data_IF_453236717668
#
_entry.id   IF_453236717668
#
_cell.length_a   1.000
_cell.length_b   1.000
_cell.length_c   1.000
_cell.angle_alpha   90.00
_cell.angle_beta   90.00
_cell.angle_gamma   90.00
#
_symmetry.space_group_name_H-M   'P 1'
#
loop_
_entity.id
_entity.type
_entity.pdbx_description
1 polymer ?
#
# COMPACT_ATOMS: atom_id res chain seq x y z
N UNK A 1 24.54 23.10 -52.74
CA UNK A 1 25.67 21.88 -53.66
C UNK A 1 23.95 20.26 -53.73
N UNK A 2 23.35 20.31 -53.11
CA UNK A 2 22.67 19.27 -53.29
C UNK A 2 21.13 19.33 -54.29
N UNK A 3 20.95 21.20 -54.55
CA UNK A 3 20.27 21.06 -55.94
C UNK A 3 20.80 21.38 -56.87
N UNK A 4 22.93 21.46 -56.76
CA UNK A 4 22.89 21.65 -57.82
C UNK A 4 23.28 19.83 -58.98
N UNK A 5 23.65 19.12 -57.64
CA UNK A 5 23.26 17.38 -57.97
C UNK A 5 22.35 17.32 -58.39
N UNK A 6 20.97 17.43 -58.38
CA UNK A 6 19.62 17.33 -58.71
C UNK A 6 19.00 18.01 -59.58
N UNK A 7 19.51 19.17 -60.09
CA UNK A 7 19.64 20.21 -61.30
C UNK A 7 20.49 19.22 -62.52
N UNK A 8 21.70 19.05 -62.09
CA UNK A 8 22.31 18.31 -62.93
C UNK A 8 21.61 16.43 -63.33
N UNK A 9 20.85 15.98 -62.57
CA UNK A 9 20.51 14.59 -62.73
C UNK A 9 21.59 13.64 -62.34
N UNK A 10 22.45 13.88 -61.95
CA UNK A 10 23.34 12.78 -61.54
C UNK A 10 23.11 11.36 -60.76
N UNK A 11 21.96 11.71 -59.86
CA UNK A 11 21.58 10.40 -59.00
C UNK A 11 20.08 10.80 -58.46
N UNK A 12 19.22 9.57 -58.90
CA UNK A 12 18.00 9.67 -58.08
C UNK A 12 17.86 8.98 -56.65
N UNK A 13 19.75 8.44 -56.89
CA UNK A 13 19.55 7.93 -55.25
C UNK A 13 20.09 8.97 -54.22
N UNK A 14 19.37 9.87 -53.53
CA UNK A 14 20.02 10.82 -52.57
C UNK A 14 19.23 10.70 -51.30
N UNK A 15 19.84 10.97 -50.08
CA UNK A 15 19.20 10.92 -48.85
C UNK A 15 20.06 12.68 -48.44
N UNK A 16 18.84 13.24 -47.68
CA UNK A 16 19.81 14.09 -47.06
C UNK A 16 18.91 13.44 -45.51
N UNK A 17 20.42 13.79 -44.46
CA UNK A 17 20.86 14.09 -43.52
C UNK A 17 20.25 15.54 -42.82
N UNK A 18 19.66 15.61 -41.41
CA UNK A 18 19.90 16.97 -41.11
C UNK A 18 18.69 17.78 -40.78
N UNK A 19 18.15 18.43 -40.30
CA UNK A 19 17.05 19.26 -40.13
C UNK A 19 16.98 20.42 -41.09
N UNK A 20 15.46 20.83 -40.95
CA UNK A 20 14.54 21.46 -42.09
C UNK A 20 15.29 22.01 -43.18
N UNK A 21 14.55 22.10 -44.07
CA UNK A 21 15.49 23.13 -45.58
C UNK A 21 14.08 23.80 -46.01
N UNK A 22 14.35 24.60 -46.56
CA UNK A 22 13.46 26.17 -47.25
C UNK A 22 13.41 25.30 -48.87
N UNK A 23 13.77 24.33 -49.46
CA UNK A 23 13.41 23.94 -50.42
C UNK A 23 12.90 22.85 -50.86
N UNK A 24 11.27 22.69 -51.42
CA UNK A 24 10.56 21.65 -50.88
C UNK A 24 10.99 20.51 -51.78
N UNK A 25 11.93 20.68 -53.14
CA UNK A 25 12.75 19.91 -53.91
C UNK A 25 13.60 19.18 -53.14
N UNK A 26 13.89 19.38 -52.17
CA UNK A 26 14.78 19.06 -50.94
C UNK A 26 14.51 17.90 -50.23
N UNK A 27 13.34 18.88 -49.70
CA UNK A 27 12.64 18.19 -48.50
C UNK A 27 12.19 16.45 -49.10
N UNK A 28 11.41 16.19 -49.87
CA UNK A 28 11.46 14.92 -50.36
C UNK A 28 12.55 13.77 -50.56
N UNK A 29 13.35 14.47 -50.29
CA UNK A 29 14.94 13.32 -50.12
C UNK A 29 15.47 13.24 -48.88
N UNK A 30 14.57 14.21 -47.50
CA UNK A 30 14.79 13.77 -46.26
C UNK A 30 14.47 13.13 -46.09
N UNK A 31 15.59 12.25 -44.85
CA UNK A 31 15.40 10.42 -44.27
C UNK A 31 14.04 10.76 -43.63
N UNK A 32 13.21 12.05 -43.11
CA UNK A 32 12.13 11.53 -42.46
C UNK A 32 11.32 11.42 -43.28
N UNK A 33 11.15 12.01 -44.59
CA UNK A 33 10.40 12.16 -45.55
C UNK A 33 10.47 10.38 -46.71
N UNK A 34 11.42 10.21 -46.27
CA UNK A 34 11.97 8.81 -47.29
C UNK A 34 11.23 7.75 -46.20
N UNK A 35 11.33 7.86 -44.63
CA UNK A 35 10.97 6.98 -43.79
C UNK A 35 9.50 6.98 -44.01
N UNK A 36 9.15 7.99 -43.92
CA UNK A 36 7.02 8.20 -44.04
C UNK A 36 6.76 7.65 -45.15
N UNK A 37 7.61 7.50 -46.34
CA UNK A 37 6.98 7.51 -47.63
C UNK A 37 7.01 5.54 -47.50
N UNK A 38 8.44 5.32 -46.97
CA UNK A 38 8.93 4.15 -47.21
C UNK A 38 7.26 3.10 -46.34
N UNK A 39 7.14 4.25 -45.24
CA UNK A 39 6.15 3.34 -44.47
C UNK A 39 6.80 2.38 -43.05
N UNK A 40 7.73 2.43 -43.16
CA UNK A 40 9.45 2.18 -42.22
C UNK A 40 8.53 2.86 -40.47
N UNK A 41 8.35 4.18 -40.70
CA UNK A 41 8.07 5.37 -39.52
C UNK A 41 7.19 4.94 -38.85
N UNK A 42 5.59 4.21 -39.58
CA UNK A 42 4.76 3.62 -38.88
C UNK A 42 5.20 2.50 -38.67
N UNK A 43 5.49 0.85 -39.28
CA UNK A 43 5.75 -0.07 -38.34
C UNK A 43 6.49 0.08 -37.18
N UNK A 44 7.71 0.71 -37.13
CA UNK A 44 8.56 1.49 -35.75
C UNK A 44 7.63 1.79 -34.96
N UNK A 45 6.34 2.46 -35.17
CA UNK A 45 5.69 3.13 -34.34
C UNK A 45 4.64 1.71 -33.79
N UNK A 46 4.36 1.06 -34.64
CA UNK A 46 3.65 -0.23 -34.10
C UNK A 46 4.74 -1.08 -32.84
N UNK A 47 5.80 -1.66 -33.66
CA UNK A 47 6.85 -1.96 -32.81
C UNK A 47 6.74 -1.40 -31.24
N UNK A 48 7.14 -0.42 -31.35
CA UNK A 48 7.35 -0.06 -30.49
C UNK A 48 6.09 0.37 -29.15
N UNK A 49 4.95 0.29 -29.77
CA UNK A 49 3.83 0.69 -28.78
C UNK A 49 3.83 -1.22 -28.21
N UNK A 50 4.05 -1.71 -29.48
CA UNK A 50 3.78 -3.59 -28.94
C UNK A 50 4.76 -3.83 -27.69
N UNK A 51 5.91 -3.61 -28.18
CA UNK A 51 7.03 -3.27 -26.86
C UNK A 51 6.48 -2.36 -25.67
N UNK A 52 6.38 -1.04 -25.97
CA UNK A 52 5.62 -0.13 -24.63
C UNK A 52 4.87 -0.85 -23.59
N UNK A 53 3.55 -1.70 -24.58
CA UNK A 53 2.54 -2.76 -23.83
C UNK A 53 2.72 -3.82 -23.00
N UNK A 54 3.87 -4.59 -23.72
CA UNK A 54 4.77 -5.74 -23.23
C UNK A 54 5.20 -5.13 -21.84
N UNK A 55 6.25 -4.63 -22.18
CA UNK A 55 6.78 -3.89 -20.82
C UNK A 55 6.22 -3.33 -19.57
N UNK A 56 5.33 -2.57 -19.47
CA UNK A 56 4.34 -2.01 -19.00
C UNK A 56 3.52 -3.26 -18.01
N UNK A 57 3.35 -4.29 -18.94
CA UNK A 57 2.70 -5.46 -18.62
C UNK A 57 3.87 -6.24 -17.71
N UNK A 58 4.72 -6.24 -17.79
CA UNK A 58 5.77 -7.22 -17.42
C UNK A 58 6.33 -6.22 -15.90
N UNK A 59 6.00 -4.50 -15.67
CA UNK A 59 6.15 -3.71 -14.49
C UNK A 59 5.31 -4.08 -14.11
N UNK A 60 4.06 -3.74 -14.30
CA UNK A 60 2.49 -3.93 -12.95
C UNK A 60 2.93 -5.49 -12.68
N UNK A 61 3.07 -6.60 -13.64
CA UNK A 61 3.34 -7.99 -13.01
C UNK A 61 4.34 -8.08 -11.76
N UNK A 62 5.67 -7.18 -11.77
CA UNK A 62 6.53 -7.21 -10.60
C UNK A 62 6.06 -6.57 -9.41
N UNK A 63 5.16 -5.51 -9.74
CA UNK A 63 4.92 -4.69 -8.72
C UNK A 63 3.48 -5.95 -8.01
N UNK A 64 3.22 -6.00 -8.17
CA UNK A 64 2.11 -6.94 -8.08
C UNK A 64 2.92 -8.24 -7.03
N UNK A 65 3.60 -8.93 -7.68
CA UNK A 65 4.62 -9.90 -7.24
C UNK A 65 5.36 -9.14 -5.77
N UNK A 66 5.65 -7.74 -5.85
CA UNK A 66 6.55 -7.78 -4.59
C UNK A 66 5.23 -7.25 -3.34
N UNK A 67 4.30 -7.17 -3.97
CA UNK A 67 2.78 -6.98 -3.28
C UNK A 67 2.81 -8.12 -2.09
N UNK A 68 2.80 -9.62 -3.03
CA UNK A 68 2.39 -10.54 -2.84
C UNK A 68 3.33 -10.93 -1.68
N UNK A 69 4.38 -10.61 -2.10
CA UNK A 69 5.53 -11.25 -1.02
C UNK A 69 5.27 -10.39 0.76
N UNK A 70 5.52 -9.23 0.17
CA UNK A 70 4.80 -7.98 1.41
C UNK A 70 3.40 -7.63 1.44
N UNK A 71 2.40 -8.51 2.03
CA UNK A 71 1.43 -7.90 2.27
C UNK A 71 0.97 -7.00 3.26
N UNK A 72 1.44 -5.61 3.27
CA UNK A 72 1.45 -4.31 4.28
C UNK A 72 0.14 -4.69 4.52
N UNK A 73 -0.56 -5.05 5.59
CA UNK A 73 -2.18 -4.53 5.91
C UNK A 73 -1.99 -2.88 6.89
N UNK A 74 -3.21 -2.79 6.04
CA UNK A 74 -3.25 -1.27 6.72
C UNK A 74 -4.46 -1.50 7.61
N UNK A 75 -4.91 -0.35 8.93
CA UNK A 75 -5.78 0.18 9.12
C UNK A 75 -6.95 -0.09 8.76
N UNK A 76 -7.24 0.66 7.24
CA UNK A 76 -8.52 0.48 6.53
C UNK A 76 -8.77 -0.59 6.05
N UNK A 77 -8.10 -1.52 5.58
CA UNK A 77 -8.08 -3.10 5.53
C UNK A 77 -8.79 -3.58 6.42
N UNK A 78 -8.15 -3.42 8.01
CA UNK A 78 -8.98 -4.48 9.05
C UNK A 78 -10.18 -3.61 9.60
N UNK A 79 -10.47 -2.33 9.24
CA UNK A 79 -11.48 -1.81 10.14
C UNK A 79 -12.67 -2.27 8.57
N UNK A 80 -12.42 -2.83 7.39
CA UNK A 80 -13.63 -3.19 6.47
C UNK A 80 -13.43 -4.32 6.38
N UNK A 81 -12.43 -5.29 6.71
CA UNK A 81 -12.42 -6.85 7.32
C UNK A 81 -13.53 -6.93 8.47
N UNK A 82 -13.35 -6.12 9.47
CA UNK A 82 -13.89 -6.52 10.46
C UNK A 82 -15.29 -6.10 10.25
N UNK A 83 -16.23 -5.06 9.88
CA UNK A 83 -17.12 -4.72 9.09
C UNK A 83 -17.97 -5.86 8.67
N UNK A 84 -17.33 -6.37 7.57
CA UNK A 84 -17.61 -7.57 6.88
C UNK A 84 -17.72 -8.85 7.82
N UNK A 85 -16.87 -9.59 8.24
CA UNK A 85 -17.02 -10.86 8.92
C UNK A 85 -17.29 -10.49 10.47
N UNK A 86 -17.15 -9.29 11.22
CA UNK A 86 -17.17 -9.51 12.58
C UNK A 86 -18.22 -8.36 13.04
N UNK A 87 -19.01 -7.47 12.28
CA UNK A 87 -19.51 -6.55 12.58
C UNK A 87 -19.94 -5.86 14.04
N UNK A 88 -20.19 -7.00 14.66
CA UNK A 88 -20.32 -6.24 16.53
C UNK A 88 -18.69 -6.11 16.93
N UNK A 89 -18.06 -6.90 16.56
CA UNK A 89 -16.11 -6.40 17.52
C UNK A 89 -15.89 -4.84 16.76
N UNK A 90 -16.45 -4.88 15.21
CA UNK A 90 -15.96 -3.65 15.03
C UNK A 90 -17.02 -2.11 15.36
N UNK A 91 -18.41 -2.48 15.80
CA UNK A 91 -19.03 -1.59 16.61
C UNK A 91 -18.29 -1.45 18.05
N UNK A 92 -17.89 -2.62 18.78
CA UNK A 92 -17.57 -2.67 19.93
C UNK A 92 -16.44 -2.10 19.81
N UNK A 93 -15.59 -1.81 18.99
CA UNK A 93 -14.36 -1.12 18.61
C UNK A 93 -14.36 0.54 18.44
N UNK A 94 -15.36 0.81 18.43
CA UNK A 94 -15.56 2.02 17.69
C UNK A 94 -16.28 2.92 19.08
N UNK A 95 -16.65 2.24 19.81
CA UNK A 95 -17.84 2.65 20.58
C UNK A 95 -16.73 1.97 22.19
N UNK A 96 -15.61 2.57 22.25
CA UNK A 96 -15.42 1.81 23.89
C UNK A 96 -16.14 2.45 24.78
N UNK A 97 -15.96 1.94 26.25
CA UNK A 97 -16.54 2.37 27.63
C UNK A 97 -15.99 3.74 27.45
N UNK A 98 -17.15 4.86 28.42
CA UNK A 98 -16.49 6.02 28.37
C UNK A 98 -15.12 6.39 29.12
N UNK A 99 -14.82 5.65 30.36
CA UNK A 99 -13.16 6.06 30.40
C UNK A 99 -12.08 5.55 29.31
N UNK A 100 -12.54 4.46 28.67
CA UNK A 100 -11.30 4.22 28.04
C UNK A 100 -11.60 4.91 26.85
N UNK A 101 -12.25 5.57 26.38
CA UNK A 101 -12.16 6.82 25.40
C UNK A 101 -12.15 8.19 25.94
N UNK A 102 -11.68 8.53 27.22
CA UNK A 102 -11.68 9.48 28.08
C UNK A 102 -9.66 9.49 28.22
N UNK A 103 -9.15 8.04 28.80
CA UNK A 103 -8.20 7.47 28.53
C UNK A 103 -7.13 8.03 27.26
N UNK A 104 -7.58 7.33 26.76
CA UNK A 104 -7.48 7.39 24.88
C UNK A 104 -7.38 8.97 24.26
N UNK A 105 -7.98 9.72 24.57
CA UNK A 105 -8.73 11.17 24.41
C UNK A 105 -7.51 11.87 24.78
N UNK A 106 -6.63 11.77 26.02
CA UNK A 106 -6.05 12.00 27.55
C UNK A 106 -4.34 11.54 26.40
N UNK A 107 -4.41 10.55 26.37
CA UNK A 107 -3.15 9.91 25.85
C UNK A 107 -2.77 10.40 24.67
N UNK A 108 -3.46 10.89 23.57
CA UNK A 108 -3.37 11.09 22.24
C UNK A 108 -3.04 12.70 22.34
N UNK A 109 -3.74 13.48 23.09
CA UNK A 109 -3.73 14.84 23.41
C UNK A 109 -1.62 15.00 23.69
N UNK A 110 -1.43 14.05 24.74
CA UNK A 110 -0.12 14.71 25.43
C UNK A 110 1.29 13.59 24.71
N UNK A 111 0.49 13.14 23.72
CA UNK A 111 1.61 12.28 23.16
C UNK A 111 2.20 13.27 21.94
N UNK A 112 1.34 14.22 21.29
CA UNK A 112 1.41 15.19 20.49
C UNK A 112 2.66 16.51 21.25
N UNK A 113 2.18 16.43 22.42
CA UNK A 113 2.58 17.49 22.80
C UNK A 113 4.33 17.24 23.20
N UNK A 114 5.26 16.33 23.63
CA UNK A 114 6.42 15.97 24.26
C UNK A 114 7.00 14.89 22.75
N UNK A 115 6.72 14.30 21.85
CA UNK A 115 7.09 13.79 21.48
C UNK A 115 7.97 14.49 20.26
N UNK A 116 7.86 15.34 19.80
CA UNK A 116 7.76 16.19 18.43
C UNK A 116 9.51 16.38 18.37
N UNK A 117 10.86 15.73 19.61
CA UNK A 117 11.96 16.12 19.39
C UNK A 117 12.76 14.79 19.05
N UNK A 118 12.08 14.06 19.03
CA UNK A 118 13.54 12.71 19.53
C UNK A 118 12.72 11.41 18.87
N UNK A 119 12.31 11.39 17.74
CA UNK A 119 11.51 10.01 16.99
C UNK A 119 13.14 9.73 16.22
N UNK A 120 13.59 8.47 16.45
CA UNK A 120 13.98 7.69 15.32
C UNK A 120 13.00 7.54 14.74
N UNK A 121 12.91 6.67 13.73
CA UNK A 121 12.21 6.34 12.40
C UNK A 121 10.88 5.71 13.35
N UNK A 122 10.18 5.74 13.79
CA UNK A 122 9.11 4.88 14.30
C UNK A 122 8.74 3.69 13.16
N UNK A 123 8.60 2.61 13.97
CA UNK A 123 8.52 1.42 13.15
C UNK A 123 6.94 1.39 12.58
N UNK A 124 6.99 0.66 11.28
CA UNK A 124 5.80 0.95 10.60
C UNK A 124 4.29 0.23 11.28
N UNK A 125 4.41 -0.21 12.72
CA UNK A 125 3.82 -1.16 13.31
C UNK A 125 3.73 -0.12 14.61
N UNK A 126 3.90 1.36 14.73
CA UNK A 126 3.57 1.89 15.61
C UNK A 126 2.39 2.98 15.06
N UNK A 127 2.19 2.82 13.49
CA UNK A 127 1.12 3.29 12.96
C UNK A 127 -0.17 3.01 12.56
N UNK A 128 -0.33 1.71 13.29
CA UNK A 128 -1.70 1.57 13.44
C UNK A 128 -2.53 2.29 14.38
N UNK A 129 -2.83 3.26 13.90
CA UNK A 129 -3.06 4.39 14.68
C UNK A 129 -4.68 4.69 14.88
N UNK A 130 -4.97 4.47 16.19
CA UNK A 130 -6.45 4.72 16.52
C UNK A 130 -6.67 3.69 17.77
N UNK A 131 -7.79 3.55 18.05
CA UNK A 131 -8.04 2.78 18.74
C UNK A 131 -8.12 1.17 18.79
N UNK A 132 -8.02 0.21 17.74
CA UNK A 132 -7.42 -1.03 17.08
C UNK A 132 -6.38 -0.58 18.39
N UNK A 133 -4.80 -0.12 17.87
CA UNK A 133 -3.81 -0.37 18.05
C UNK A 133 -3.64 0.01 20.15
N UNK A 134 -4.59 0.78 20.23
CA UNK A 134 -4.46 1.22 21.65
C UNK A 134 -5.44 -0.61 22.62
N UNK A 135 -6.47 -0.66 21.91
CA UNK A 135 -7.11 -2.20 22.50
C UNK A 135 -6.26 -3.12 21.86
N UNK A 136 -5.49 -3.26 21.23
CA UNK A 136 -4.43 -4.20 20.47
C UNK A 136 -3.44 -4.70 21.57
N UNK A 137 -2.72 -3.37 21.75
CA UNK A 137 -1.86 -3.06 22.69
C UNK A 137 -1.86 -2.81 24.13
N UNK A 138 -2.92 -3.44 24.88
CA UNK A 138 -3.91 -3.61 26.05
C UNK A 138 -3.31 -2.05 27.00
N UNK A 139 -3.84 -1.27 26.21
CA UNK A 139 -3.34 0.47 27.22
C UNK A 139 -3.96 0.39 28.29
N UNK A 140 -5.76 0.59 27.46
CA UNK A 140 -6.21 0.43 29.01
C UNK A 140 -5.80 -0.72 30.11
N UNK A 141 -5.81 -1.77 29.80
CA UNK A 141 -5.08 -2.69 30.67
C UNK A 141 -4.35 -2.36 31.69
N UNK A 142 -3.29 -2.25 30.71
CA UNK A 142 -1.97 -1.47 31.01
C UNK A 142 -2.08 -0.02 32.24
N UNK A 143 -2.93 0.87 31.65
CA UNK A 143 -3.44 1.76 32.83
C UNK A 143 -4.18 1.30 34.20
N UNK A 144 -4.79 0.43 34.19
CA UNK A 144 -5.62 0.28 35.15
C UNK A 144 -4.62 -1.03 36.06
N UNK A 145 -3.97 -1.58 35.62
CA UNK A 145 -2.80 -2.33 36.19
C UNK A 145 -1.54 -2.01 36.98
N UNK A 146 -1.46 -0.45 36.03
CA UNK A 146 -0.25 0.37 36.92
C UNK A 146 -0.28 0.53 38.20
N UNK A 147 1.08 -0.15 38.64
CA UNK A 147 1.56 0.15 40.29
C UNK A 147 2.32 0.76 39.99
N UNK A 148 2.39 2.30 40.84
CA UNK A 148 3.50 3.12 40.89
C UNK A 148 4.86 2.32 41.88
N UNK A 149 5.85 2.99 41.37
CA UNK A 149 6.96 2.54 42.27
C UNK A 149 6.88 2.68 43.14
N UNK A 150 7.06 1.10 44.44
CA UNK A 150 7.38 1.35 45.71
C UNK A 150 8.47 2.45 46.06
N UNK A 151 8.20 3.52 46.78
CA UNK A 151 9.15 4.84 47.28
C UNK A 151 10.14 4.03 48.04
N UNK A 152 11.36 3.88 47.42
CA UNK A 152 12.32 3.32 48.26
C UNK A 152 12.88 4.13 49.47
N UNK A 153 13.00 2.98 50.58
CA UNK A 153 12.84 3.70 52.02
C UNK A 153 14.30 4.70 52.00
N UNK A 154 14.28 5.91 51.69
CA UNK A 154 14.83 6.89 51.89
C UNK A 154 14.55 8.79 52.10
N UNK A 155 14.09 8.83 53.49
CA UNK A 155 13.72 9.80 53.99
C UNK A 155 14.19 11.26 53.08
N UNK A 156 13.16 11.57 53.30
CA UNK A 156 12.55 13.16 53.08
C UNK A 156 11.14 13.52 52.91
N UNK A 157 10.56 13.86 53.87
CA UNK A 157 8.91 14.59 53.68
C UNK A 157 8.46 14.09 52.45
N UNK A 158 7.65 13.12 51.80
CA UNK A 158 7.25 12.87 50.33
C UNK A 158 5.44 13.23 50.80
N UNK A 159 5.04 14.42 50.10
CA UNK A 159 3.49 14.74 50.35
C UNK A 159 2.87 13.12 49.27
N UNK A 160 2.00 12.75 49.84
CA UNK A 160 1.22 11.43 49.49
C UNK A 160 0.90 11.95 47.85
N UNK A 161 2.00 11.80 46.74
CA UNK A 161 1.25 12.08 45.46
C UNK A 161 -0.03 10.71 45.29
N UNK A 162 -1.49 11.64 45.49
CA UNK A 162 -2.32 10.67 45.06
C UNK A 162 -2.33 9.78 43.79
N UNK A 163 -2.56 8.55 43.51
CA UNK A 163 -2.53 7.41 42.66
C UNK A 163 -3.34 8.70 41.57
N UNK A 164 -2.63 8.83 40.50
CA UNK A 164 -3.22 9.50 39.10
C UNK A 164 -4.48 8.60 38.62
N UNK A 165 -4.33 7.47 39.01
CA UNK A 165 -5.47 6.74 38.72
C UNK A 165 -6.97 6.62 39.35
N UNK A 166 -6.58 7.26 40.72
CA UNK A 166 -7.56 7.79 41.59
C UNK A 166 -8.21 8.65 41.07
N UNK A 167 -7.20 10.14 40.59
CA UNK A 167 -7.50 11.37 40.58
C UNK A 167 -8.48 11.26 39.20
N UNK A 168 -7.92 10.53 38.35
CA UNK A 168 -8.60 10.73 36.71
C UNK A 168 -10.08 9.73 37.02
N UNK A 169 -9.99 8.65 37.89
CA UNK A 169 -11.58 7.94 37.88
C UNK A 169 -12.43 8.59 38.39
N UNK A 170 -12.16 9.59 39.57
CA UNK A 170 -12.92 10.50 40.50
C UNK A 170 -13.50 11.59 39.85
N UNK A 171 -12.58 12.33 38.50
CA UNK A 171 -13.25 12.95 37.55
C UNK A 171 -13.77 12.55 37.03
N UNK A 172 -14.27 11.21 36.76
CA UNK A 172 -15.31 10.63 36.01
C UNK A 172 -16.36 9.98 36.84
N UNK A 173 -16.62 10.40 37.98
CA UNK A 173 -17.76 9.77 38.53
C UNK A 173 -17.17 8.65 39.51
N UNK A 174 -16.12 7.77 39.48
CA UNK A 174 -16.24 6.68 39.83
C UNK A 174 -16.08 6.12 41.41
N UNK A 175 -16.11 8.02 41.68
CA UNK A 175 -15.95 7.32 43.73
C UNK A 175 -14.56 7.00 44.09
N UNK A 176 -13.27 6.79 43.45
CA UNK A 176 -12.46 6.42 43.29
C UNK A 176 -11.65 4.99 43.10
N UNK A 177 -12.87 4.16 42.52
CA UNK A 177 -12.89 2.65 42.07
C UNK A 177 -12.50 2.62 40.92
N UNK A 178 -11.74 1.87 40.70
CA UNK A 178 -11.05 1.62 39.67
C UNK A 178 -11.36 0.42 39.04
N UNK A 179 -11.64 0.55 38.05
CA UNK A 179 -12.53 -0.92 37.41
C UNK A 179 -11.68 -1.78 37.50
N UNK A 180 -11.79 -2.73 37.59
CA UNK A 180 -11.08 -4.66 37.10
C UNK A 180 -10.45 -4.93 36.27
N UNK A 181 -9.40 -4.83 36.09
CA UNK A 181 -8.85 -5.38 34.47
C UNK A 181 -9.62 -6.65 34.59
N UNK A 182 -10.09 -7.04 33.09
CA UNK A 182 -10.85 -8.10 32.35
C UNK A 182 -9.76 -9.46 32.66
N UNK A 183 -10.47 -10.77 32.78
CA UNK A 183 -9.68 -11.83 33.17
C UNK A 183 -10.64 -12.59 32.48
N UNK A 184 -9.66 -13.72 31.99
CA UNK A 184 -10.14 -14.86 31.10
C UNK A 184 -9.45 -15.53 30.01
N UNK A 185 -9.94 -16.70 29.74
CA UNK A 185 -9.01 -17.48 28.81
C UNK A 185 -10.54 -18.54 28.07
N UNK A 186 -11.08 -17.57 27.39
CA UNK A 186 -12.07 -18.65 26.29
C UNK A 186 -11.57 -18.70 25.26
N UNK A 187 -12.17 -19.90 24.97
CA UNK A 187 -11.58 -20.24 23.27
C UNK A 187 -11.46 -19.29 21.85
N UNK A 188 -10.67 -19.13 21.12
CA UNK A 188 -10.98 -18.64 19.90
C UNK A 188 -12.50 -18.67 19.46
N UNK A 189 -13.26 -19.87 19.44
CA UNK A 189 -14.40 -19.74 19.13
C UNK A 189 -15.81 -18.92 19.68
N UNK A 190 -15.43 -19.31 21.02
CA UNK A 190 -16.44 -18.07 22.02
C UNK A 190 -15.82 -17.11 21.92
N UNK A 191 -14.28 -16.68 21.39
CA UNK A 191 -13.87 -15.12 21.28
C UNK A 191 -14.85 -14.64 20.30
N UNK A 192 -15.33 -14.93 19.43
CA UNK A 192 -15.71 -14.88 17.88
C UNK A 192 -17.57 -14.37 18.34
N UNK A 193 -17.77 -14.60 19.66
CA UNK A 193 -19.46 -14.33 19.69
C UNK A 193 -19.25 -12.98 20.84
N UNK A 194 -18.44 -12.69 21.26
CA UNK A 194 -18.17 -11.90 22.22
C UNK A 194 -18.56 -10.47 21.88
N UNK A 195 -19.59 -9.62 22.24
CA UNK A 195 -20.03 -8.79 21.44
C UNK A 195 -19.27 -7.38 22.09
N UNK A 196 -18.70 -7.96 23.55
CA UNK A 196 -17.72 -6.46 23.47
C UNK A 196 -16.37 -6.65 23.94
N UNK A 197 -15.57 -5.89 22.67
CA UNK A 197 -14.29 -6.72 22.88
C UNK A 197 -13.28 -6.23 24.45
N UNK A 198 -13.56 -4.58 24.67
CA UNK A 198 -13.10 -4.18 25.91
C UNK A 198 -13.36 -5.15 27.20
N UNK A 199 -14.01 -5.82 26.95
CA UNK A 199 -14.23 -6.91 28.15
C UNK A 199 -13.02 -8.16 28.10
N UNK A 200 -12.62 -8.16 27.36
CA UNK A 200 -11.22 -9.20 26.90
C UNK A 200 -10.44 -9.38 27.61
N UNK A 201 -9.46 -10.12 28.43
CA UNK A 201 -8.30 -9.89 28.80
C UNK A 201 -6.98 -9.90 27.95
N UNK A 202 -6.16 -10.01 28.19
CA UNK A 202 -5.01 -9.41 27.48
C UNK A 202 -4.46 -10.75 26.36
N UNK A 203 -4.68 -11.80 27.19
CA UNK A 203 -4.42 -13.07 26.33
C UNK A 203 -5.36 -13.23 25.30
N UNK A 204 -6.71 -12.98 25.46
CA UNK A 204 -7.98 -13.35 24.67
C UNK A 204 -7.87 -11.97 23.67
N UNK A 205 -7.35 -10.57 23.70
CA UNK A 205 -6.99 -9.64 22.82
C UNK A 205 -5.95 -9.82 21.57
N UNK A 206 -4.88 -10.64 22.19
CA UNK A 206 -3.57 -11.35 21.37
C UNK A 206 -4.20 -12.31 20.55
N UNK A 207 -4.61 -13.40 21.12
CA UNK A 207 -5.29 -14.60 19.91
C UNK A 207 -6.17 -13.99 18.91
N UNK A 208 -7.19 -13.02 19.59
CA UNK A 208 -8.21 -12.72 18.52
C UNK A 208 -7.58 -11.95 17.40
N UNK A 209 -6.89 -10.96 17.76
CA UNK A 209 -6.18 -10.28 16.84
C UNK A 209 -5.06 -10.86 15.96
N UNK A 210 -4.18 -11.51 16.78
CA UNK A 210 -3.70 -12.89 16.08
C UNK A 210 -4.86 -13.43 14.56
N UNK A 211 -5.76 -13.81 15.30
CA UNK A 211 -6.71 -14.35 14.44
C UNK A 211 -7.32 -13.48 12.99
N UNK A 212 -7.75 -12.70 13.70
CA UNK A 212 -8.05 -11.67 12.35
C UNK A 212 -7.20 -11.06 11.52
N UNK A 213 -5.74 -10.69 11.72
CA UNK A 213 -4.75 -10.63 11.17
C UNK A 213 -4.00 -11.53 10.20
N UNK A 214 -4.15 -13.12 10.71
CA UNK A 214 -4.17 -13.89 9.38
C UNK A 214 -5.34 -14.50 8.61
N UNK A 215 -6.43 -14.00 9.25
CA UNK A 215 -7.51 -13.88 8.03
C UNK A 215 -7.33 -12.91 6.89
N UNK A 216 -6.89 -11.69 7.56
CA UNK A 216 -6.76 -10.45 6.44
C UNK A 216 -5.80 -10.71 5.72
N UNK A 217 -4.66 -11.26 5.90
CA UNK A 217 -3.21 -12.07 5.41
C UNK A 217 -3.86 -12.76 4.41
N UNK A 218 -4.69 -13.65 4.63
CA UNK A 218 -4.84 -14.87 3.71
C UNK A 218 -6.20 -14.56 2.26
N UNK A 219 -7.14 -13.32 3.17
CA UNK A 219 -8.17 -12.80 2.04
C UNK A 219 -7.04 -11.73 0.86
N UNK A 220 -5.93 -11.20 1.54
CA UNK A 220 -5.05 -10.02 0.75
C UNK A 220 -4.19 -10.54 -0.20
N UNK A 221 -3.69 -11.97 0.07
CA UNK A 221 -3.04 -12.89 -0.51
C UNK A 221 -3.85 -13.51 -1.56
N UNK A 222 -4.93 -13.57 -1.51
CA UNK A 222 -6.04 -14.21 -2.69
C UNK A 222 -6.41 -13.66 -4.16
N UNK A 223 -6.84 -12.08 -2.61
CA UNK A 223 -6.97 -11.23 -4.13
C UNK A 223 -5.66 -11.09 -4.44
N UNK A 224 -4.41 -10.85 -4.39
CA UNK A 224 -3.65 -10.05 -4.94
C UNK A 224 -2.91 -11.71 -5.96
N UNK A 225 -3.05 -12.65 -5.66
CA UNK A 225 -2.81 -13.63 -6.66
C UNK A 225 -3.87 -13.85 -7.69
N UNK A 226 -5.31 -13.70 -7.33
CA UNK A 226 -6.31 -13.18 -9.21
C UNK A 226 -5.45 -11.95 -9.42
N UNK A 227 -5.34 -11.45 -8.97
CA UNK A 227 -4.96 -10.09 -9.66
C UNK A 227 -3.73 -9.82 -10.61
N UNK A 228 -2.76 -11.19 -10.22
CA UNK A 228 -1.50 -11.32 -10.60
C UNK A 228 -1.93 -12.52 -11.78
N UNK A 229 -3.05 -13.65 -11.37
CA UNK A 229 -3.22 -14.22 -12.75
C UNK A 229 -4.20 -13.29 -13.54
N UNK A 230 -4.98 -12.72 -13.33
CA UNK A 230 -5.28 -11.75 -14.65
C UNK A 230 -4.23 -10.97 -15.76
N UNK A 231 -3.15 -10.47 -14.77
CA UNK A 231 -1.66 -9.49 -15.18
C UNK A 231 -1.20 -10.57 -15.91
N UNK A 232 -0.72 -11.87 -15.41
CA UNK A 232 -0.35 -12.75 -16.56
C UNK A 232 -0.49 -13.18 -17.83
N UNK A 233 -2.55 -12.98 -17.63
CA UNK A 233 -3.02 -13.34 -18.65
C UNK A 233 -3.09 -12.31 -19.89
N UNK A 234 -3.12 -10.94 -19.25
CA UNK A 234 -2.82 -9.77 -20.02
C UNK A 234 -1.44 -9.86 -20.80
N UNK A 235 -0.18 -10.41 -19.91
CA UNK A 235 0.91 -10.44 -20.74
C UNK A 235 1.26 -11.47 -21.48
N UNK A 236 0.66 -12.50 -21.92
CA UNK A 236 0.87 -13.74 -22.62
C UNK A 236 -0.12 -12.73 -23.60
N UNK A 237 -0.92 -12.07 -23.36
CA UNK A 237 -2.00 -11.56 -24.97
C UNK A 237 -0.63 -10.77 -25.73
N UNK A 238 -0.62 -9.76 -24.87
CA UNK A 238 0.67 -8.60 -25.46
C UNK A 238 1.78 -9.86 -25.83
N UNK A 239 2.30 -10.55 -25.54
CA UNK A 239 3.27 -11.61 -26.12
C UNK A 239 2.85 -12.17 -27.37
N UNK A 240 2.07 -12.62 -27.42
CA UNK A 240 1.57 -12.97 -28.90
C UNK A 240 0.98 -11.77 -29.68
N UNK A 241 0.16 -11.01 -29.35
CA UNK A 241 0.17 -9.61 -30.24
C UNK A 241 1.85 -9.15 -30.70
N UNK A 242 2.69 -9.07 -30.10
CA UNK A 242 3.68 -8.30 -30.10
C UNK A 242 4.87 -9.68 -31.58
N UNK A 243 4.40 -10.76 -31.26
CA UNK A 243 4.74 -11.65 -32.25
C UNK A 243 4.44 -11.91 -33.51
N UNK A 244 3.02 -11.55 -33.33
CA UNK A 244 1.99 -11.67 -34.60
C UNK A 244 2.49 -9.93 -35.41
N UNK A 245 2.97 -8.92 -34.77
CA UNK A 245 2.99 -8.05 -35.75
C UNK A 245 5.05 -7.94 -36.11
N UNK A 246 5.71 -8.55 -35.23
CA UNK A 246 6.62 -9.34 -35.65
C UNK A 246 7.15 -10.08 -36.93
N UNK A 247 5.85 -10.92 -37.44
CA UNK A 247 6.00 -11.95 -38.21
C UNK A 247 5.19 -11.22 -39.63
N UNK A 248 3.87 -10.09 -39.31
CA UNK A 248 3.84 -9.41 -40.11
C UNK A 248 4.82 -8.39 -40.67
N UNK A 249 5.44 -7.63 -40.00
CA UNK A 249 6.74 -7.06 -40.17
C UNK A 249 7.72 -7.72 -41.30
N UNK A 250 7.80 -9.00 -40.89
CA UNK A 250 8.99 -9.84 -41.82
C UNK A 250 8.81 -10.91 -42.83
N UNK A 251 6.85 -10.65 -42.88
CA UNK A 251 6.69 -10.56 -44.23
C UNK A 251 6.56 -9.94 -45.40
N UNK A 252 6.37 -8.61 -44.98
CA UNK A 252 6.24 -7.15 -45.47
C UNK A 252 7.69 -7.00 -46.11
N UNK A 253 9.05 -6.97 -45.12
CA UNK A 253 10.42 -7.42 -45.75
C UNK A 253 10.39 -8.14 -46.91
N UNK A 254 10.11 -9.53 -46.35
CA UNK A 254 10.29 -10.37 -47.41
C UNK A 254 9.75 -9.87 -49.27
N UNK A 255 8.49 -9.52 -49.07
CA UNK A 255 7.55 -9.36 -50.53
C UNK A 255 8.07 -7.38 -51.05
N UNK A 256 8.97 -7.24 -49.72
CA UNK A 256 9.71 -5.76 -50.78
C UNK A 256 11.45 -6.15 -50.99
N UNK A 257 11.71 -7.00 -50.85
CA UNK A 257 12.79 -7.43 -51.73
C UNK A 257 12.95 -8.15 -52.72
N UNK A 258 11.43 -8.76 -53.06
CA UNK A 258 11.37 -9.17 -54.17
C UNK A 258 10.81 -8.65 -55.76
N UNK A 259 10.64 -7.46 -55.14
CA UNK A 259 10.79 -6.39 -55.88
C UNK A 259 11.90 -5.06 -56.55
#
# INVERSE_FOLDING_TARGET
MLTSVLDANITKSVVRLGSRTTDERIEQYSLFKLEQLSGRGSRDRFIRRGYAALKGAEEEMTRTMNRIQLPGLTWEDGEKFLNIHYPQHAESLRDPPFWIAEHFRRTMKDGFTEVSYKRKKASQDDNIAGVYGFWKNCRDIDFIQFRPPLANEGGAERKTKTDPRIAFFNELGFNGQIPSAPYGRRSLEELTYVMNVWSMSRHERQCLAESWEEDMRKIAYDTLLTEFDQLRKQYKDACKSYEDIQDEVSRLCDAAQLY
#
